data_IF_769420241910
#
_entry.id   IF_769420241910
#
_cell.length_a   1.000
_cell.length_b   1.000
_cell.length_c   1.000
_cell.angle_alpha   90.00
_cell.angle_beta   90.00
_cell.angle_gamma   90.00
#
_symmetry.space_group_name_H-M   'P 1'
#
loop_
_entity.id
_entity.type
_entity.pdbx_description
1 polymer ?
#
# COMPACT_ATOMS: atom_id res chain seq x y z
N UNK A 1 -15.99 -69.79 28.09
CA UNK A 1 -16.84 -69.43 26.52
C UNK A 1 -17.54 -68.17 26.51
N UNK A 2 -17.03 -66.66 26.79
CA UNK A 2 -18.20 -65.71 26.89
C UNK A 2 -17.82 -65.17 25.66
N UNK A 3 -19.22 -64.61 25.09
CA UNK A 3 -19.52 -64.18 23.58
C UNK A 3 -19.01 -63.03 22.65
N UNK A 4 -18.48 -63.20 21.86
CA UNK A 4 -17.89 -62.17 20.91
C UNK A 4 -18.38 -60.73 21.00
N UNK A 5 -19.55 -60.76 21.56
CA UNK A 5 -20.54 -59.58 21.30
C UNK A 5 -20.39 -58.49 22.55
N UNK A 6 -19.87 -58.89 23.23
CA UNK A 6 -19.36 -57.55 24.48
C UNK A 6 -17.78 -56.47 24.22
N UNK A 7 -17.39 -57.14 23.49
CA UNK A 7 -15.64 -56.44 23.06
C UNK A 7 -16.19 -55.67 22.34
N UNK A 8 -17.53 -55.54 21.07
CA UNK A 8 -17.55 -54.24 20.24
C UNK A 8 -18.29 -53.26 21.21
N UNK A 9 -18.97 -53.26 21.95
CA UNK A 9 -19.83 -52.18 23.05
C UNK A 9 -18.54 -51.44 24.01
N UNK A 10 -17.67 -52.14 24.30
CA UNK A 10 -16.36 -51.10 24.54
C UNK A 10 -15.54 -50.65 23.80
N UNK A 11 -15.39 -51.07 23.02
CA UNK A 11 -14.49 -50.55 22.19
C UNK A 11 -15.43 -48.62 21.21
N UNK A 12 -16.10 -49.27 21.41
CA UNK A 12 -17.14 -47.48 20.90
C UNK A 12 -16.89 -46.49 22.02
N UNK A 13 -16.70 -46.68 22.78
CA UNK A 13 -16.97 -45.54 24.33
C UNK A 13 -15.65 -44.48 24.62
N UNK A 14 -14.80 -45.70 23.58
CA UNK A 14 -13.49 -44.73 23.66
C UNK A 14 -12.81 -44.70 22.40
N UNK A 15 -13.53 -43.84 21.38
CA UNK A 15 -13.20 -43.38 20.28
C UNK A 15 -14.08 -41.75 20.34
N UNK A 16 -14.78 -41.05 21.26
CA UNK A 16 -15.05 -40.10 21.47
C UNK A 16 -14.34 -39.23 22.54
N UNK A 17 -13.03 -39.55 22.83
CA UNK A 17 -12.20 -38.57 23.55
C UNK A 17 -10.74 -37.82 22.88
N UNK A 18 -10.96 -38.18 21.73
CA UNK A 18 -9.63 -37.56 20.52
C UNK A 18 -9.77 -36.37 20.26
N UNK A 19 -10.93 -35.70 19.96
CA UNK A 19 -11.52 -34.54 19.00
C UNK A 19 -11.35 -33.15 19.94
N UNK A 20 -10.52 -32.97 20.28
CA UNK A 20 -10.70 -31.58 21.19
C UNK A 20 -9.29 -31.33 21.15
N UNK A 21 -8.66 -30.97 19.50
CA UNK A 21 -7.39 -30.28 18.92
C UNK A 21 -8.05 -28.63 19.51
N UNK A 22 -7.89 -28.72 20.60
CA UNK A 22 -8.05 -26.57 21.07
C UNK A 22 -6.77 -25.84 19.80
N UNK A 23 -7.73 -25.67 18.35
CA UNK A 23 -7.18 -24.94 17.84
C UNK A 23 -7.24 -24.14 18.51
N UNK A 24 -5.69 -23.50 18.97
CA UNK A 24 -5.34 -22.35 19.36
C UNK A 24 -4.97 -21.31 17.83
N UNK A 25 -6.27 -20.33 18.27
CA UNK A 25 -6.87 -19.47 17.35
C UNK A 25 -4.92 -18.96 17.44
N UNK A 26 -4.34 -18.55 16.59
CA UNK A 26 -2.98 -17.86 16.23
C UNK A 26 -3.03 -16.65 17.64
N UNK A 27 -2.40 -16.34 17.73
CA UNK A 27 -1.72 -15.39 18.92
C UNK A 27 -2.17 -14.14 17.84
N UNK A 28 -2.96 -13.10 17.66
CA UNK A 28 -3.43 -12.26 16.59
C UNK A 28 -2.18 -11.25 16.96
N UNK A 29 -1.54 -11.08 15.74
CA UNK A 29 -0.70 -10.22 15.84
C UNK A 29 -1.10 -8.83 16.53
N UNK A 30 -1.00 -8.15 17.89
CA UNK A 30 -1.22 -7.05 18.31
C UNK A 30 -1.39 -5.90 17.08
N UNK A 31 -2.96 -5.92 16.89
CA UNK A 31 -3.40 -4.58 15.98
C UNK A 31 -2.69 -3.43 16.39
N UNK A 32 -2.43 -2.67 15.17
CA UNK A 32 -1.76 -1.30 15.16
C UNK A 32 -0.39 -0.94 15.90
N UNK A 33 0.40 -2.01 15.50
CA UNK A 33 1.70 -1.91 16.48
C UNK A 33 2.70 -2.31 15.25
N UNK A 34 2.08 -1.88 14.01
CA UNK A 34 2.73 -1.52 12.86
C UNK A 34 2.82 -0.12 12.22
N UNK A 35 3.36 0.45 11.20
CA UNK A 35 2.47 1.31 10.30
C UNK A 35 3.21 1.48 8.91
N UNK A 36 2.92 0.06 8.24
CA UNK A 36 3.06 -0.52 7.40
C UNK A 36 2.27 0.05 6.17
N UNK A 37 1.07 0.96 6.63
CA UNK A 37 0.41 1.16 5.57
C UNK A 37 0.23 2.77 5.79
N UNK A 38 -0.43 3.08 5.02
CA UNK A 38 -0.83 4.98 4.49
C UNK A 38 -1.21 5.82 5.81
N UNK A 39 -1.10 5.82 6.79
CA UNK A 39 -2.29 6.98 8.01
C UNK A 39 -2.16 5.21 8.68
N UNK A 40 -1.24 4.37 8.88
CA UNK A 40 -1.67 3.58 10.07
C UNK A 40 -1.84 2.25 9.63
N UNK A 41 -2.86 2.01 9.34
CA UNK A 41 -3.82 0.45 8.69
C UNK A 41 -5.12 1.45 7.61
N UNK A 42 -5.11 0.07 6.81
CA UNK A 42 -6.72 -0.13 6.33
C UNK A 42 -7.50 0.91 5.82
N UNK A 43 -8.09 0.88 7.82
CA UNK A 43 -9.28 2.17 7.81
C UNK A 43 -8.44 3.44 8.53
N UNK A 44 -7.35 3.86 8.39
CA UNK A 44 -7.18 5.13 8.45
C UNK A 44 -7.11 5.62 9.49
N UNK A 45 -6.41 4.85 10.35
CA UNK A 45 -6.97 5.12 12.26
C UNK A 45 -6.18 6.28 12.68
N UNK A 46 -4.87 6.03 11.77
CA UNK A 46 -4.11 7.12 12.77
C UNK A 46 -3.61 6.58 14.13
N UNK A 47 -3.71 5.61 14.57
CA UNK A 47 -3.59 5.01 15.89
C UNK A 47 -2.56 3.47 16.20
N UNK A 48 -2.26 3.61 16.99
CA UNK A 48 -0.82 2.77 17.50
C UNK A 48 -1.04 2.54 19.19
N UNK A 49 -1.21 0.95 18.98
CA UNK A 49 -1.01 0.39 20.41
C UNK A 49 0.40 0.77 20.69
N UNK A 50 1.12 0.95 20.42
CA UNK A 50 2.10 1.07 21.25
C UNK A 50 2.43 2.24 21.58
N UNK A 51 2.80 1.56 23.49
CA UNK A 51 2.66 2.44 24.69
C UNK A 51 4.00 2.65 25.30
N UNK A 52 5.36 2.68 24.60
CA UNK A 52 6.66 3.26 25.13
C UNK A 52 6.61 4.71 25.56
N UNK A 53 6.23 5.45 24.57
CA UNK A 53 6.01 7.06 25.09
C UNK A 53 4.56 6.93 25.66
N UNK A 54 4.92 7.52 26.82
CA UNK A 54 2.88 7.96 27.16
C UNK A 54 3.18 9.74 27.56
N UNK A 55 2.41 9.80 28.34
CA UNK A 55 1.81 11.45 28.68
C UNK A 55 2.92 12.12 29.70
N UNK A 56 3.68 11.18 30.71
CA UNK A 56 4.72 10.91 31.52
C UNK A 56 6.00 10.83 31.48
N UNK A 57 6.02 10.92 30.29
CA UNK A 57 7.24 10.53 29.68
C UNK A 57 7.68 11.10 28.41
N UNK A 58 6.57 11.59 27.41
CA UNK A 58 6.93 12.46 26.16
C UNK A 58 8.04 13.88 26.46
N UNK A 59 7.36 14.30 27.32
CA UNK A 59 8.81 15.50 27.83
C UNK A 59 10.16 15.09 27.68
N UNK A 60 11.00 14.16 27.94
CA UNK A 60 11.87 13.26 27.63
C UNK A 60 12.74 13.57 26.26
N UNK A 61 11.42 13.17 25.69
CA UNK A 61 12.03 12.75 23.96
C UNK A 61 12.98 13.62 23.58
N UNK A 62 14.09 12.79 23.14
CA UNK A 62 15.41 13.64 22.16
C UNK A 62 15.48 13.06 20.43
N UNK A 63 16.04 13.91 19.85
CA UNK A 63 15.90 13.51 18.64
C UNK A 63 16.88 12.28 18.08
N UNK A 64 16.31 11.16 17.96
CA UNK A 64 17.20 10.74 17.93
C UNK A 64 18.04 10.48 16.61
N UNK A 65 17.87 10.79 15.24
CA UNK A 65 18.32 11.30 14.46
C UNK A 65 17.79 11.85 13.15
N UNK A 66 18.59 12.72 11.92
CA UNK A 66 17.70 13.13 11.21
C UNK A 66 17.99 13.11 9.89
N UNK A 67 17.08 13.04 8.52
CA UNK A 67 17.30 13.02 7.02
C UNK A 67 17.29 14.53 6.71
N UNK A 68 17.69 14.27 5.41
CA UNK A 68 17.82 15.61 4.79
C UNK A 68 17.86 15.24 3.14
N UNK A 69 16.50 15.39 2.27
CA UNK A 69 16.11 14.41 1.10
C UNK A 69 17.37 15.72 -0.16
N UNK A 70 17.43 17.09 0.39
CA UNK A 70 18.28 17.55 -0.46
C UNK A 70 17.35 18.04 -1.29
N UNK A 71 16.38 18.21 -1.16
CA UNK A 71 15.13 18.68 -2.44
C UNK A 71 13.92 20.01 -1.34
N UNK A 72 14.26 20.66 -2.40
CA UNK A 72 13.40 22.13 -1.60
C UNK A 72 11.66 21.93 -1.92
N UNK A 73 10.74 22.48 -1.53
CA UNK A 73 9.20 22.46 -2.08
C UNK A 73 8.65 22.07 -0.40
N UNK A 74 6.97 21.75 -1.10
CA UNK A 74 6.27 21.45 -0.13
C UNK A 74 6.01 20.03 0.25
N UNK A 75 6.28 19.76 1.58
CA UNK A 75 6.86 17.81 1.65
C UNK A 75 5.83 17.50 2.30
N UNK A 76 4.18 16.85 1.50
CA UNK A 76 3.29 15.93 2.55
C UNK A 76 3.17 14.67 2.54
N UNK A 77 4.51 14.11 2.87
CA UNK A 77 4.31 12.82 3.12
C UNK A 77 3.68 12.06 4.41
N UNK A 78 3.07 11.23 4.48
CA UNK A 78 3.22 10.32 5.98
C UNK A 78 3.87 8.91 5.56
N UNK A 79 5.14 8.68 5.92
CA UNK A 79 5.95 8.13 5.81
C UNK A 79 5.42 7.13 6.23
N UNK A 80 5.68 5.82 5.81
CA UNK A 80 5.70 4.19 6.16
C UNK A 80 6.48 3.78 6.79
N UNK A 81 6.35 2.78 7.64
CA UNK A 81 8.17 1.71 8.35
C UNK A 81 7.22 0.01 7.95
N UNK A 82 7.98 -0.44 7.35
CA UNK A 82 8.18 -1.72 6.96
C UNK A 82 9.02 -2.43 7.38
N UNK A 83 9.03 -3.81 8.53
CA UNK A 83 10.67 -4.52 9.00
C UNK A 83 11.19 -2.82 9.44
N UNK A 84 12.68 -2.84 9.28
CA UNK A 84 13.78 -2.06 9.57
C UNK A 84 13.61 -0.68 8.76
N UNK A 85 12.64 -0.23 7.66
CA UNK A 85 13.02 0.46 6.60
C UNK A 85 11.82 1.53 6.79
N UNK A 86 12.32 2.86 6.43
CA UNK A 86 11.19 3.73 6.89
C UNK A 86 11.00 4.23 5.31
N UNK A 87 9.79 4.34 4.46
CA UNK A 87 9.97 4.72 3.35
C UNK A 87 9.02 5.91 3.03
N UNK A 88 9.77 6.97 2.16
CA UNK A 88 9.33 8.29 1.94
C UNK A 88 9.18 9.16 0.72
N UNK A 89 8.69 10.18 0.45
CA UNK A 89 8.64 10.69 -0.64
C UNK A 89 9.03 12.28 -0.65
N UNK A 90 10.12 12.52 -1.77
CA UNK A 90 10.72 14.09 -1.20
C UNK A 90 9.75 14.92 -1.94
N UNK A 91 10.33 16.78 -1.22
CA UNK A 91 9.24 17.53 -2.17
C UNK A 91 9.59 17.58 -4.06
N UNK A 92 10.46 16.58 -4.25
CA UNK A 92 11.03 16.66 -5.66
C UNK A 92 10.34 15.47 -6.55
N UNK A 93 9.22 14.25 -5.22
CA UNK A 93 8.52 13.56 -5.81
C UNK A 93 9.93 11.66 -5.64
N UNK A 94 11.15 12.35 -5.10
CA UNK A 94 11.94 11.13 -5.18
C UNK A 94 11.77 10.23 -4.26
N UNK A 95 11.23 8.82 -4.32
CA UNK A 95 11.22 7.98 -3.32
C UNK A 95 11.97 7.57 -3.03
N UNK A 96 12.34 7.07 -0.81
CA UNK A 96 13.51 7.22 -0.63
C UNK A 96 13.06 5.79 0.51
N UNK A 97 14.71 5.12 0.92
CA UNK A 97 14.15 4.61 1.71
C UNK A 97 15.14 4.38 2.71
N UNK A 98 15.12 4.81 3.80
CA UNK A 98 16.26 4.84 4.93
C UNK A 98 16.47 4.07 6.17
N UNK A 99 16.81 3.40 7.39
CA UNK A 99 16.79 2.54 7.72
C UNK A 99 16.22 3.54 9.33
N UNK A 100 14.85 3.08 9.87
CA UNK A 100 14.37 3.32 10.71
C UNK A 100 15.01 3.86 12.05
N UNK A 101 16.06 3.17 12.14
CA UNK A 101 16.61 2.84 13.58
C UNK A 101 17.90 4.15 13.34
N UNK A 102 18.50 4.47 12.66
CA UNK A 102 20.27 4.88 12.04
C UNK A 102 19.43 6.55 11.39
N UNK A 103 18.11 6.46 11.00
CA UNK A 103 18.13 7.55 9.54
C UNK A 103 19.00 7.45 8.73
N UNK A 104 19.89 6.63 8.41
CA UNK A 104 20.80 6.35 7.27
C UNK A 104 20.02 5.62 5.82
N UNK A 105 20.08 6.76 4.79
CA UNK A 105 19.72 6.51 3.24
C UNK A 105 20.20 4.90 2.87
N UNK A 106 18.85 3.91 2.25
CA UNK A 106 19.16 2.98 1.64
C UNK A 106 19.07 3.19 0.57
N UNK A 107 18.65 3.50 -0.44
CA UNK A 107 18.20 3.40 -1.40
C UNK A 107 17.02 4.46 -2.03
N UNK A 108 17.17 5.12 -3.02
CA UNK A 108 16.52 6.55 -3.60
C UNK A 108 16.75 6.14 -5.10
N UNK A 109 14.67 6.44 -5.16
CA UNK A 109 14.65 6.01 -6.57
C UNK A 109 14.30 7.61 -6.92
N UNK A 110 14.10 8.16 -8.57
CA UNK A 110 13.81 9.38 -9.19
C UNK A 110 15.03 10.28 -9.53
N UNK A 111 14.58 11.31 -10.01
CA UNK A 111 15.23 12.50 -10.50
C UNK A 111 15.09 13.48 -9.46
N UNK A 112 15.73 14.69 -9.50
CA UNK A 112 15.33 15.87 -8.64
C UNK A 112 14.79 17.06 -9.29
N UNK A 113 13.88 16.82 -10.09
CA UNK A 113 13.35 17.40 -11.11
C UNK A 113 12.16 18.15 -10.47
N UNK A 114 12.19 19.19 -10.16
CA UNK A 114 10.76 19.74 -9.34
C UNK A 114 9.72 20.32 -10.87
N UNK A 115 8.81 19.11 -10.71
CA UNK A 115 7.99 20.04 -11.99
C UNK A 115 6.35 20.66 -10.59
N UNK A 116 5.76 21.43 -11.96
CA UNK A 116 4.68 22.25 -11.28
C UNK A 116 3.75 21.07 -10.99
N UNK A 117 3.09 20.80 -9.50
CA UNK A 117 2.11 19.75 -8.97
C UNK A 117 2.84 18.60 -8.32
N UNK A 118 4.25 18.79 -7.81
CA UNK A 118 5.01 17.74 -7.24
C UNK A 118 4.64 17.50 -5.59
N UNK A 119 3.60 17.43 -5.51
CA UNK A 119 3.24 17.15 -4.20
C UNK A 119 2.38 16.04 -4.19
N UNK A 120 3.47 14.83 -3.09
CA UNK A 120 3.42 13.51 -2.67
C UNK A 120 2.93 13.16 -1.04
N UNK A 121 1.96 12.67 -0.70
CA UNK A 121 1.37 12.44 0.28
C UNK A 121 2.31 10.73 0.77
N UNK A 122 2.79 10.11 -0.03
CA UNK A 122 3.42 8.80 0.46
C UNK A 122 3.44 8.18 -0.67
N UNK A 123 3.41 6.48 0.32
CA UNK A 123 3.74 5.66 -0.96
C UNK A 123 3.08 4.28 -0.49
N UNK A 124 2.82 3.55 -1.47
CA UNK A 124 2.10 1.97 -0.26
C UNK A 124 2.83 0.61 -0.73
N UNK A 125 2.53 0.45 0.36
CA UNK A 125 3.55 -1.14 0.41
C UNK A 125 3.15 -2.66 -0.15
N UNK A 126 3.33 -3.17 -0.81
CA UNK A 126 2.62 -4.98 -0.97
C UNK A 126 3.28 -5.94 -1.24
N UNK A 127 3.19 -6.71 -0.94
CA UNK A 127 3.83 -8.18 -0.64
C UNK A 127 3.04 -9.41 -0.91
N UNK A 128 3.98 -10.09 -1.86
CA UNK A 128 3.42 -11.65 -1.85
C UNK A 128 4.26 -12.38 -2.13
N UNK A 129 4.45 -13.34 -0.46
CA UNK A 129 5.82 -14.18 -0.30
C UNK A 129 7.28 -13.55 -0.60
N UNK A 130 7.86 -13.51 -1.50
CA UNK A 130 9.29 -13.05 -1.97
C UNK A 130 9.23 -11.61 -2.49
N UNK A 131 8.29 -11.21 -3.23
CA UNK A 131 7.84 -10.11 -3.79
C UNK A 131 7.26 -9.12 -2.75
N UNK A 132 8.08 -8.21 -2.74
CA UNK A 132 8.16 -6.97 -2.11
C UNK A 132 7.94 -5.40 -2.61
N UNK A 133 7.11 -4.58 -3.24
CA UNK A 133 7.01 -3.83 -3.65
C UNK A 133 6.17 -2.13 -2.84
N UNK A 134 6.91 -1.22 -3.18
CA UNK A 134 7.01 0.39 -2.85
C UNK A 134 6.14 0.87 -4.27
N UNK A 135 4.92 1.13 -3.97
CA UNK A 135 4.38 1.68 -5.03
C UNK A 135 4.26 3.13 -5.02
N UNK A 136 4.26 3.95 -6.16
CA UNK A 136 4.43 6.12 -6.03
C UNK A 136 4.04 6.35 -6.98
N UNK A 137 3.40 7.49 -7.43
CA UNK A 137 3.63 8.08 -8.42
C UNK A 137 4.68 8.93 -8.65
N UNK A 138 4.57 9.43 -9.84
CA UNK A 138 5.37 10.46 -10.95
C UNK A 138 4.65 11.14 -11.94
N UNK A 139 3.84 12.22 -11.95
CA UNK A 139 3.12 12.69 -13.25
C UNK A 139 2.05 11.24 -13.53
N UNK A 140 1.47 11.55 -14.62
CA UNK A 140 0.81 9.98 -14.77
C UNK A 140 0.93 8.70 -14.52
N UNK A 141 2.49 8.48 -14.51
CA UNK A 141 2.43 7.16 -14.09
C UNK A 141 2.68 6.48 -12.72
N UNK A 142 2.23 5.37 -12.53
CA UNK A 142 2.53 4.56 -11.20
C UNK A 142 3.49 3.63 -11.31
N UNK A 143 4.37 3.94 -10.68
CA UNK A 143 5.41 2.75 -10.33
C UNK A 143 5.55 1.27 -9.44
N UNK A 144 6.11 0.80 -9.47
CA UNK A 144 6.14 -0.45 -8.79
C UNK A 144 8.12 -0.81 -8.51
N UNK A 145 8.40 -0.51 -7.77
CA UNK A 145 9.80 -0.49 -7.20
C UNK A 145 10.09 -1.76 -5.94
N UNK A 146 10.71 -2.72 -6.40
CA UNK A 146 11.86 -3.44 -4.99
C UNK A 146 11.36 -2.53 -4.07
N UNK A 147 11.03 -3.16 -2.83
CA UNK A 147 11.20 -2.32 -1.52
C UNK A 147 12.96 -2.36 -1.14
N UNK A 148 13.59 -3.38 -1.31
CA UNK A 148 15.03 -3.49 -0.72
C UNK A 148 15.73 -2.63 -1.40
N UNK A 149 15.30 -2.65 -2.96
CA UNK A 149 16.55 -1.83 -3.78
C UNK A 149 16.29 -0.40 -4.30
N UNK A 150 14.83 -0.16 -4.25
CA UNK A 150 14.33 0.72 -5.29
C UNK A 150 14.22 0.68 -6.46
N UNK A 151 14.73 -0.68 -6.87
CA UNK A 151 14.77 -0.33 -8.73
C UNK A 151 13.61 -0.39 -9.40
N UNK A 152 12.77 -0.11 -10.65
CA UNK A 152 11.36 -0.52 -11.04
C UNK A 152 11.47 -2.19 -10.93
N UNK A 153 10.69 -2.53 -11.25
CA UNK A 153 9.99 -3.82 -11.89
C UNK A 153 9.81 -4.05 -12.35
N UNK A 154 10.83 -4.62 -13.82
CA UNK A 154 10.31 -4.03 -14.74
C UNK A 154 9.02 -4.77 -15.78
N UNK A 155 8.71 -5.95 -14.98
CA UNK A 155 7.32 -7.04 -15.20
C UNK A 155 6.05 -6.38 -14.46
N UNK A 156 6.19 -4.78 -14.15
CA UNK A 156 5.12 -4.13 -13.88
C UNK A 156 5.00 -3.20 -15.04
N UNK A 157 3.70 -3.30 -16.01
CA UNK A 157 3.83 -2.39 -16.99
C UNK A 157 5.26 -2.20 -18.22
N UNK A 158 4.89 -1.35 -18.06
CA UNK A 158 6.64 -1.38 -19.30
C UNK A 158 7.63 -0.76 -18.55
N UNK A 159 8.66 -0.85 -18.69
CA UNK A 159 9.80 -0.70 -17.23
C UNK A 159 9.44 -0.22 -15.83
N UNK A 160 8.49 -0.88 -15.31
CA UNK A 160 8.21 -0.67 -13.73
C UNK A 160 7.21 0.44 -13.86
N UNK A 161 6.33 0.58 -14.66
CA UNK A 161 5.43 1.91 -14.71
C UNK A 161 4.60 1.18 -15.43
N UNK A 162 3.06 1.75 -15.04
CA UNK A 162 2.17 2.25 -16.05
C UNK A 162 1.14 3.58 -16.11
N UNK A 163 0.64 3.94 -17.12
CA UNK A 163 0.45 5.15 -17.43
C UNK A 163 -0.89 5.10 -16.77
N UNK A 164 -1.26 5.95 -15.69
CA UNK A 164 -3.03 5.70 -14.68
C UNK A 164 -3.89 6.24 -15.65
N UNK A 165 -3.52 6.71 -16.91
CA UNK A 165 -5.06 7.10 -18.14
C UNK A 165 -5.25 5.93 -19.01
N UNK A 166 -4.06 4.63 -19.06
CA UNK A 166 -4.81 3.38 -19.53
C UNK A 166 -5.93 2.87 -19.59
N UNK A 167 -6.76 2.98 -18.23
CA UNK A 167 -8.15 2.79 -18.12
C UNK A 167 -9.09 3.41 -18.70
N UNK A 168 -8.42 4.79 -19.34
CA UNK A 168 -9.67 5.49 -19.54
C UNK A 168 -10.06 5.71 -21.01
N UNK A 169 -11.49 6.60 -21.87
CA UNK A 169 -11.24 6.59 -22.67
C UNK A 169 -10.13 7.40 -23.51
N UNK A 170 -10.04 6.95 -25.07
CA UNK A 170 -8.92 7.96 -25.79
C UNK A 170 -8.88 9.33 -25.58
N UNK A 171 -10.13 9.59 -25.87
CA UNK A 171 -10.22 11.18 -25.13
C UNK A 171 -9.18 11.67 -24.16
N UNK A 172 -8.77 11.17 -23.25
CA UNK A 172 -8.14 11.64 -22.53
C UNK A 172 -6.66 10.82 -22.14
N UNK A 173 -5.97 10.42 -23.34
CA UNK A 173 -4.65 9.77 -23.40
C UNK A 173 -3.63 11.12 -23.25
N UNK A 174 -3.59 12.29 -23.52
CA UNK A 174 -3.24 13.38 -23.46
C UNK A 174 -3.61 14.77 -22.29
N UNK A 175 -4.69 14.47 -21.52
CA UNK A 175 -4.62 14.65 -20.33
C UNK A 175 -4.39 14.85 -19.58
N UNK A 176 -4.31 15.55 -18.45
CA UNK A 176 -3.61 16.21 -17.02
C UNK A 176 -4.35 15.13 -16.29
N UNK A 177 -3.68 14.15 -15.60
CA UNK A 177 -3.97 12.95 -14.39
C UNK A 177 -2.62 13.11 -13.31
N UNK A 178 -2.76 12.84 -12.61
CA UNK A 178 -2.11 12.48 -11.51
C UNK A 178 -2.82 11.75 -10.52
N UNK A 179 -1.71 11.25 -9.72
CA UNK A 179 -2.05 11.07 -8.47
C UNK A 179 -1.19 11.54 -7.11
N UNK A 180 -2.11 12.47 -5.98
CA UNK A 180 -0.78 13.18 -5.28
C UNK A 180 -1.22 12.07 -3.63
N UNK A 181 -2.45 11.34 -3.45
CA UNK A 181 -2.09 10.36 -2.48
C UNK A 181 -1.67 8.96 -2.66
N UNK A 182 -1.74 8.02 -1.93
CA UNK A 182 -1.04 6.62 -2.65
C UNK A 182 -2.27 5.70 -2.64
N UNK A 183 -2.11 4.94 -3.65
CA UNK A 183 -3.41 4.04 -3.88
C UNK A 183 -3.89 3.11 -2.96
N UNK A 184 -5.00 2.91 -2.54
CA UNK A 184 -5.55 1.64 -1.50
C UNK A 184 -5.20 0.29 -1.93
N UNK A 185 -4.20 -0.64 -1.38
CA UNK A 185 -4.33 -2.30 -1.48
C UNK A 185 -5.42 -2.70 -1.31
N UNK A 186 -5.47 -3.39 -1.76
CA UNK A 186 -6.58 -5.01 -1.48
C UNK A 186 -6.22 -6.23 -2.63
N UNK A 187 -5.99 -6.88 -2.13
CA UNK A 187 -5.74 -8.37 -2.23
C UNK A 187 -4.10 -7.77 -3.29
N UNK A 188 -3.81 -8.45 -4.12
CA UNK A 188 -3.25 -7.90 -5.62
C UNK A 188 -3.13 -6.88 -6.64
N UNK A 189 -4.67 -6.16 -5.92
CA UNK A 189 -4.76 -5.02 -6.56
C UNK A 189 -4.80 -3.34 -5.89
N UNK A 190 -4.01 -2.32 -6.71
CA UNK A 190 -4.45 -1.09 -5.95
C UNK A 190 -5.11 -0.18 -7.09
N UNK A 191 -5.83 0.77 -5.62
CA UNK A 191 -7.27 1.40 -6.40
C UNK A 191 -6.22 2.49 -5.94
N UNK A 192 -6.08 3.39 -7.34
CA UNK A 192 -5.66 5.17 -7.10
C UNK A 192 -6.64 5.84 -7.34
N UNK A 193 -7.04 6.77 -6.39
CA UNK A 193 -7.56 8.18 -6.67
C UNK A 193 -6.34 8.84 -7.32
N UNK A 194 -7.49 9.86 -7.97
CA UNK A 194 -6.51 10.81 -9.14
C UNK A 194 -7.09 12.29 -8.78
N UNK A 195 -6.16 12.79 -9.30
CA UNK A 195 -6.22 14.49 -9.23
C UNK A 195 -6.35 14.59 -10.49
N UNK A 196 -7.39 15.83 -11.35
CA UNK A 196 -7.93 15.70 -12.93
C UNK A 196 -7.26 17.73 -12.39
N UNK A 197 -7.04 18.06 -14.02
CA UNK A 197 -7.82 19.49 -14.38
C UNK A 197 -8.99 20.09 -13.57
N UNK A 198 -9.12 21.36 -13.28
CA UNK A 198 -10.10 21.84 -12.70
C UNK A 198 -11.09 22.66 -13.47
N UNK A 199 -10.45 22.66 -14.78
CA UNK A 199 -11.13 23.29 -15.69
C UNK A 199 -12.27 22.80 -16.88
N UNK A 200 -12.05 23.34 -18.08
CA UNK A 200 -12.72 22.93 -19.04
C UNK A 200 -11.61 21.87 -19.42
N UNK A 201 -11.99 20.55 -20.66
CA UNK A 201 -11.30 19.54 -20.88
C UNK A 201 -10.36 18.67 -20.09
N UNK A 202 -11.22 18.57 -18.76
CA UNK A 202 -10.55 17.40 -17.77
C UNK A 202 -10.97 16.18 -18.03
N UNK A 203 -10.32 15.23 -17.78
CA UNK A 203 -10.21 14.22 -18.04
C UNK A 203 -11.55 13.24 -16.76
N UNK A 204 -11.69 11.97 -17.66
CA UNK A 204 -13.02 11.63 -16.73
C UNK A 204 -12.40 11.19 -15.13
N UNK A 205 -12.97 11.28 -14.40
CA UNK A 205 -13.02 11.60 -12.30
C UNK A 205 -12.91 9.92 -11.96
N UNK A 206 -12.27 9.15 -12.84
CA UNK A 206 -13.22 7.46 -13.07
C UNK A 206 -11.53 6.61 -11.93
N UNK A 207 -12.43 6.08 -10.89
CA UNK A 207 -11.54 4.94 -9.87
C UNK A 207 -11.45 3.96 -10.84
N UNK A 208 -10.29 4.00 -10.94
CA UNK A 208 -9.39 2.77 -11.30
C UNK A 208 -8.90 1.81 -10.26
N UNK A 209 -8.77 0.29 -10.17
CA UNK A 209 -7.43 -0.85 -10.31
C UNK A 209 -6.63 -1.13 -10.93
N UNK A 210 -5.71 -1.01 -10.24
CA UNK A 210 -4.36 -2.08 -11.25
C UNK A 210 -3.89 -3.00 -10.45
N UNK A 211 -4.02 -4.52 -11.22
CA UNK A 211 -3.02 -5.17 -11.13
C UNK A 211 -1.46 -5.16 -10.61
N UNK A 212 -1.17 -5.16 -9.49
CA UNK A 212 0.10 -4.68 -8.68
C UNK A 212 1.14 -5.91 -9.30
N UNK A 213 1.13 -6.66 -9.92
CA UNK A 213 1.62 -7.84 -10.14
C UNK A 213 2.03 -7.40 -11.72
N UNK A 214 1.11 -7.55 -12.44
CA UNK A 214 1.26 -7.34 -13.76
C UNK A 214 1.04 -5.52 -14.43
N UNK A 215 0.74 -4.90 -13.49
CA UNK A 215 -0.06 -3.30 -13.99
C UNK A 215 -0.81 -3.05 -14.99
N UNK A 216 -2.20 -4.39 -15.30
CA UNK A 216 -3.18 -4.15 -16.08
C UNK A 216 -4.22 -3.24 -15.40
N UNK A 217 -4.70 -2.77 -15.63
CA UNK A 217 -6.54 -2.28 -15.66
C UNK A 217 -7.39 -3.77 -15.12
N UNK A 218 -7.60 -3.64 -14.36
CA UNK A 218 -8.55 -4.58 -13.58
C UNK A 218 -9.78 -4.80 -13.88
N UNK A 219 -10.06 -2.85 -13.33
CA UNK A 219 -11.37 -2.56 -13.42
C UNK A 219 -11.51 -0.99 -13.36
N UNK A 220 -12.73 -0.41 -14.71
CA UNK A 220 -12.70 0.76 -13.98
C UNK A 220 -14.37 0.94 -13.34
N UNK A 221 -14.35 1.87 -12.85
CA UNK A 221 -15.60 2.27 -11.87
C UNK A 221 -15.69 3.50 -12.54
N UNK A 222 -16.77 4.35 -13.26
CA UNK A 222 -17.62 5.19 -13.88
C UNK A 222 -18.10 6.28 -12.97
N UNK A 223 -17.35 7.64 -12.46
CA UNK A 223 -18.17 8.37 -11.47
C UNK A 223 -19.12 9.34 -12.11
N UNK A 224 -19.44 9.41 -13.68
CA UNK A 224 -20.66 9.63 -14.35
C UNK A 224 -20.93 8.28 -15.04
N UNK A 225 -21.98 7.91 -15.22
CA UNK A 225 -22.32 6.88 -16.14
C UNK A 225 -22.24 7.49 -17.57
N UNK A 226 -22.23 6.15 -18.09
CA UNK A 226 -22.13 6.20 -19.90
C UNK A 226 -23.40 5.79 -20.32
N UNK A 227 -24.12 6.27 -21.25
CA UNK A 227 -25.58 6.17 -21.71
C UNK A 227 -25.79 4.69 -21.68
N UNK A 228 -25.17 3.53 -21.70
CA UNK A 228 -25.65 2.30 -21.31
C UNK A 228 -25.13 1.75 -20.21
N UNK A 229 -25.20 2.35 -18.96
CA UNK A 229 -25.05 2.18 -17.43
C UNK A 229 -26.08 2.74 -16.89
N UNK A 230 -25.83 1.56 -16.00
CA UNK A 230 -27.52 1.89 -14.70
C UNK A 230 -27.06 3.50 -13.94
N UNK A 231 -27.94 4.23 -13.98
CA UNK A 231 -27.80 5.51 -13.52
C UNK A 231 -27.82 6.50 -14.84
N UNK A 232 -27.49 6.04 -15.82
CA UNK A 232 -27.71 7.48 -17.05
C UNK A 232 -29.23 7.95 -17.27
N UNK A 233 -29.47 8.80 -17.23
CA UNK A 233 -30.80 9.51 -17.49
C UNK A 233 -31.07 10.31 -18.24
#
# INVERSE_FOLDING_TARGET
MLSKNNLRMLLLSALLFLGCTTFEKESSKKQYTTWSSYLGDSGRSHYSTLSQITPENVKDLKVAWRYESQDFGQMQMNSIVVDSLLYGVSAALRVFAINAATGKQVWQFGDSVQVSHSTSRGVSYWEKGDDRRILCTKGPDLFALDALTGKPIESFGIGGKVDMRSGMPKSAEEKFVISNTPGTIYKDFIVMPLRLYEGVGAAPGDIMAFNIITGDVEWTFHTIPESDEAGAG
#
